data_IF_483728267680
#
_entry.id   IF_483728267680
#
_cell.length_a   1.000
_cell.length_b   1.000
_cell.length_c   1.000
_cell.angle_alpha   90.00
_cell.angle_beta   90.00
_cell.angle_gamma   90.00
#
_symmetry.space_group_name_H-M   'P 1'
#
loop_
_entity.id
_entity.type
_entity.pdbx_description
1 polymer ?
#
# COMPACT_ATOMS: atom_id res chain seq x y z
N UNK A 1 -8.01 3.59 20.57
CA UNK A 1 -7.12 3.10 20.81
C UNK A 1 -6.10 3.19 19.32
N UNK A 2 -5.42 3.58 19.19
CA UNK A 2 -4.04 3.99 17.96
C UNK A 2 -2.95 2.54 18.11
N UNK A 3 -3.28 2.01 17.01
CA UNK A 3 -2.42 0.57 16.83
C UNK A 3 -1.74 0.25 16.39
N UNK A 4 -1.11 2.18 14.87
CA UNK A 4 0.01 2.02 14.42
C UNK A 4 1.13 2.37 15.26
N UNK A 5 1.79 1.49 15.63
CA UNK A 5 3.32 1.58 15.90
C UNK A 5 4.44 2.24 15.34
N UNK A 6 5.28 3.45 15.27
CA UNK A 6 5.91 3.51 14.47
C UNK A 6 7.34 3.21 15.29
N UNK A 7 7.50 2.35 15.24
CA UNK A 7 9.27 1.39 16.12
C UNK A 7 10.00 2.62 15.89
N UNK A 8 10.01 2.65 14.05
CA UNK A 8 11.44 3.76 14.18
C UNK A 8 11.10 5.54 13.99
N UNK A 9 10.13 5.59 14.26
CA UNK A 9 9.59 7.03 14.20
C UNK A 9 10.08 7.49 12.90
N UNK A 10 10.07 6.98 11.71
CA UNK A 10 10.83 7.24 10.43
C UNK A 10 9.81 8.17 9.63
N UNK A 11 9.97 9.39 9.26
CA UNK A 11 9.14 10.68 8.73
C UNK A 11 8.84 10.09 7.14
N UNK A 12 9.43 9.28 6.82
CA UNK A 12 9.52 8.80 5.34
C UNK A 12 9.06 8.10 5.00
N UNK A 13 7.64 7.51 5.99
CA UNK A 13 6.44 6.94 5.50
C UNK A 13 6.44 5.16 5.87
N UNK A 14 7.54 4.98 6.35
CA UNK A 14 7.75 3.53 7.16
C UNK A 14 6.92 3.56 8.79
N UNK A 15 5.86 2.78 8.61
CA UNK A 15 5.06 2.69 10.21
C UNK A 15 5.17 1.39 11.22
N UNK A 16 6.48 0.38 10.72
CA UNK A 16 6.70 -0.59 11.85
C UNK A 16 5.37 -1.31 11.29
N UNK A 17 5.14 -2.25 12.53
CA UNK A 17 3.98 -3.18 12.73
C UNK A 17 2.74 -2.66 13.16
N UNK A 18 1.89 -2.94 11.80
CA UNK A 18 0.60 -2.24 12.37
C UNK A 18 -0.32 -3.68 12.11
N UNK A 19 -1.79 -2.86 13.38
CA UNK A 19 -2.31 -4.11 13.29
C UNK A 19 -3.66 -3.33 13.05
N UNK A 20 -4.29 -4.07 12.19
CA UNK A 20 -5.67 -3.38 11.84
C UNK A 20 -6.12 -3.29 12.78
N UNK A 21 -6.65 -1.82 12.77
CA UNK A 21 -8.58 -1.29 13.91
C UNK A 21 -8.92 -0.80 13.29
N UNK A 22 -10.17 -1.25 13.18
CA UNK A 22 -11.25 -0.40 12.10
C UNK A 22 -11.74 1.09 12.22
N UNK A 23 -11.02 1.29 13.76
CA UNK A 23 -11.60 2.73 14.76
C UNK A 23 -10.27 3.74 14.40
N UNK A 24 -9.02 3.25 14.05
CA UNK A 24 -8.22 3.82 14.07
C UNK A 24 -8.22 5.02 12.25
N UNK A 25 -7.45 5.96 12.35
CA UNK A 25 -7.65 7.07 11.34
C UNK A 25 -6.25 6.59 10.73
N UNK A 26 -6.30 5.97 10.09
CA UNK A 26 -5.18 5.47 9.16
C UNK A 26 -5.12 7.11 8.12
N UNK A 27 -5.90 8.11 7.57
CA UNK A 27 -5.28 8.85 6.94
C UNK A 27 -5.28 10.26 7.63
N UNK A 28 -5.49 10.36 8.64
CA UNK A 28 -4.62 11.11 9.71
C UNK A 28 -3.16 10.91 9.91
N UNK A 29 -2.54 9.75 10.09
CA UNK A 29 -1.22 9.16 10.73
C UNK A 29 -0.72 9.64 9.17
N UNK A 30 -1.07 8.48 8.01
CA UNK A 30 -0.35 8.50 6.79
C UNK A 30 -0.25 9.96 6.24
N UNK A 31 -0.96 11.08 6.45
CA UNK A 31 -0.92 12.55 5.85
C UNK A 31 0.61 13.37 6.72
N UNK A 32 0.97 12.57 7.88
CA UNK A 32 1.88 12.82 8.09
C UNK A 32 3.30 12.25 7.41
N UNK A 33 3.55 11.57 6.48
CA UNK A 33 4.09 11.05 5.93
C UNK A 33 4.60 11.74 4.50
N UNK A 34 3.36 11.75 3.77
CA UNK A 34 3.18 11.71 2.15
C UNK A 34 3.90 13.39 1.70
N UNK A 35 4.41 13.61 0.49
CA UNK A 35 4.84 14.41 -0.16
C UNK A 35 2.95 15.87 -0.40
N UNK A 36 3.51 16.79 -0.68
CA UNK A 36 2.49 17.50 -1.16
C UNK A 36 1.48 17.35 -1.93
N UNK A 37 1.86 16.81 -2.96
CA UNK A 37 1.07 15.85 -4.12
C UNK A 37 0.26 14.73 -3.50
N UNK A 38 0.34 14.28 -2.88
CA UNK A 38 -0.42 13.27 -2.20
C UNK A 38 -0.88 13.41 -0.84
N UNK A 39 -0.92 14.23 -0.48
CA UNK A 39 -1.52 14.59 0.63
C UNK A 39 -3.04 14.46 1.04
N UNK A 40 -3.73 15.04 -0.43
CA UNK A 40 -5.19 14.29 -0.02
C UNK A 40 -5.71 13.21 -0.86
N UNK A 41 -5.01 12.30 -0.82
CA UNK A 41 -5.14 11.20 -1.04
C UNK A 41 -5.66 10.20 -0.21
N UNK A 42 -6.92 9.16 -0.34
CA UNK A 42 -7.57 8.60 0.37
C UNK A 42 -7.35 7.49 0.17
N UNK A 43 -8.33 6.25 1.39
CA UNK A 43 -7.95 4.90 0.56
C UNK A 43 -8.60 4.50 0.04
N UNK A 44 -8.02 3.49 -1.40
CA UNK A 44 -8.77 2.78 -1.62
C UNK A 44 -9.73 1.36 -1.00
N UNK A 45 -10.84 1.50 -1.70
CA UNK A 45 -11.57 0.27 -1.12
C UNK A 45 -11.04 -0.69 -2.24
N UNK A 46 -11.58 -2.19 -2.16
CA UNK A 46 -11.22 -3.12 -2.89
C UNK A 46 -11.86 -3.26 -4.27
N UNK A 47 -12.98 -2.09 -4.43
CA UNK A 47 -14.05 -1.96 -5.55
C UNK A 47 -12.89 -0.86 -5.93
N UNK A 48 -12.34 0.07 -5.82
CA UNK A 48 -11.70 0.70 -6.46
C UNK A 48 -10.40 0.55 -7.22
N UNK A 49 -10.19 -0.87 -6.78
CA UNK A 49 -8.30 -1.04 -7.16
C UNK A 49 -9.25 -1.88 -8.95
N UNK A 50 -9.14 -0.27 -10.12
CA UNK A 50 -9.21 -0.78 -11.63
C UNK A 50 -8.39 0.13 -12.17
N UNK A 51 -7.87 0.19 -13.30
CA UNK A 51 -7.57 1.31 -14.48
C UNK A 51 -6.43 1.80 -13.91
N UNK A 52 -5.83 0.47 -13.35
CA UNK A 52 -4.54 1.75 -12.64
C UNK A 52 -3.20 1.52 -13.39
N UNK A 53 -2.65 3.00 -13.61
CA UNK A 53 -1.59 3.18 -14.51
C UNK A 53 -0.53 3.93 -13.41
N UNK A 54 -0.16 3.75 -12.13
CA UNK A 54 1.18 4.02 -11.57
C UNK A 54 0.53 3.56 -10.27
N UNK A 55 1.88 3.35 -9.46
CA UNK A 55 2.04 3.07 -8.33
C UNK A 55 3.80 3.26 -7.54
N UNK A 56 2.97 4.33 -6.64
CA UNK A 56 3.99 4.96 -5.75
C UNK A 56 4.51 4.59 -4.38
N UNK A 57 5.66 4.59 -3.99
CA UNK A 57 6.28 4.12 -2.56
C UNK A 57 7.48 4.80 -1.98
N UNK A 58 6.91 5.25 -0.71
CA UNK A 58 8.06 5.69 -0.21
C UNK A 58 8.69 4.89 0.54
N UNK A 59 10.23 4.54 -0.14
CA UNK A 59 10.71 3.09 0.90
C UNK A 59 12.46 3.57 0.98
N UNK A 60 13.11 3.60 2.13
CA UNK A 60 14.58 4.05 2.38
C UNK A 60 14.93 5.24 1.85
N UNK A 61 14.12 6.46 2.25
CA UNK A 61 14.22 7.58 2.02
C UNK A 61 14.68 7.64 0.20
N UNK A 62 13.77 7.01 -0.70
CA UNK A 62 13.54 6.88 -1.91
C UNK A 62 12.11 7.45 -2.23
N UNK A 63 11.59 8.03 -3.14
CA UNK A 63 10.22 7.74 -3.88
C UNK A 63 10.85 6.79 -5.26
N UNK A 64 9.76 5.87 -5.15
CA UNK A 64 9.74 4.56 -6.27
C UNK A 64 8.67 5.05 -6.59
N UNK A 65 8.46 4.55 -8.25
CA UNK A 65 7.61 5.02 -8.92
C UNK A 65 7.45 3.63 -9.82
N UNK A 66 6.32 2.86 -10.19
CA UNK A 66 6.03 1.99 -11.15
C UNK A 66 5.02 2.36 -12.28
N UNK A 67 5.78 2.40 -13.18
CA UNK A 67 4.67 2.71 -14.17
C UNK A 67 4.57 1.66 -15.70
N UNK A 68 5.07 0.53 -15.05
CA UNK A 68 5.64 -0.66 -16.06
C UNK A 68 3.36 -1.54 -16.05
N UNK A 69 3.36 -1.24 -17.37
CA UNK A 69 2.16 -2.39 -17.37
C UNK A 69 1.81 -3.72 -17.06
N UNK A 70 2.77 -4.41 -16.89
CA UNK A 70 2.80 -5.75 -16.74
C UNK A 70 2.80 -6.24 -14.76
N UNK A 71 4.04 -5.29 -14.55
CA UNK A 71 3.52 -5.46 -13.00
C UNK A 71 1.86 -4.73 -11.92
N UNK A 72 1.71 -3.29 -13.31
CA UNK A 72 0.51 -2.99 -12.64
C UNK A 72 -0.38 -3.99 -12.61
N UNK A 73 -0.71 -4.56 -13.71
CA UNK A 73 -1.90 -5.57 -13.79
C UNK A 73 -1.90 -6.66 -12.83
N UNK A 74 -0.48 -7.33 -12.63
CA UNK A 74 -0.13 -8.13 -11.41
C UNK A 74 -0.83 -7.34 -10.07
N UNK A 75 -0.26 -6.35 -9.83
CA UNK A 75 -1.01 -5.69 -8.67
C UNK A 75 -2.65 -5.62 -8.36
N UNK A 76 -2.91 -4.58 -9.77
CA UNK A 76 -4.25 -4.74 -10.09
C UNK A 76 -4.90 -6.10 -9.40
N UNK A 77 -4.49 -6.90 -9.75
CA UNK A 77 -5.35 -8.36 -9.97
C UNK A 77 -5.40 -8.63 -8.75
N UNK A 78 -3.92 -8.49 -8.07
CA UNK A 78 -4.01 -9.12 -6.78
C UNK A 78 -4.78 -8.72 -6.10
N UNK A 79 -4.85 -7.42 -5.72
CA UNK A 79 -5.78 -6.53 -4.80
C UNK A 79 -7.19 -6.28 -4.92
N UNK A 80 -6.94 -6.53 -6.76
CA UNK A 80 -9.18 -6.20 -6.96
C UNK A 80 -9.67 -7.74 -6.56
N UNK A 81 -8.85 -9.22 -6.74
CA UNK A 81 -9.60 -10.31 -6.35
C UNK A 81 -8.98 -10.67 -4.84
N UNK A 82 -8.52 -9.82 -3.54
CA UNK A 82 -8.26 -10.39 -2.84
C UNK A 82 -9.31 -10.72 -1.49
N UNK A 83 -9.41 -11.54 -0.84
CA UNK A 83 -10.13 -12.08 -0.01
C UNK A 83 -10.46 -11.02 1.58
N UNK A 84 -11.47 -10.88 1.80
CA UNK A 84 -11.34 -9.88 3.15
C UNK A 84 -10.99 -11.20 4.37
N UNK A 85 -9.88 -10.18 5.30
CA UNK A 85 -9.64 -10.74 6.19
C UNK A 85 -10.50 -11.00 7.86
N UNK A 86 -10.58 -11.07 8.80
CA UNK A 86 -11.13 -11.04 9.79
C UNK A 86 -10.16 -11.13 11.08
N UNK A 87 -11.05 -10.25 12.22
CA UNK A 87 -10.30 -10.16 13.28
C UNK A 87 -8.51 -8.96 13.00
N UNK A 88 -7.70 -9.02 13.54
CA UNK A 88 -6.07 -8.49 13.46
C UNK A 88 -5.53 -8.84 12.91
N UNK A 89 -4.51 -8.54 11.57
CA UNK A 89 -3.68 -9.03 11.38
C UNK A 89 -2.64 -8.65 11.87
N UNK A 90 -1.18 -9.55 11.83
CA UNK A 90 0.13 -9.21 12.07
C UNK A 90 1.31 -8.97 11.26
N UNK A 91 0.68 -9.08 9.81
CA UNK A 91 1.81 -8.60 9.09
C UNK A 91 2.71 -7.41 8.96
N UNK A 92 4.01 -7.46 8.22
CA UNK A 92 4.36 -5.97 8.57
C UNK A 92 3.59 -4.81 7.64
N UNK A 93 3.21 -4.36 7.94
CA UNK A 93 2.49 -3.15 7.34
C UNK A 93 3.17 -1.73 7.62
N UNK A 94 4.10 -1.76 6.82
CA UNK A 94 5.07 -0.66 7.00
C UNK A 94 5.45 0.57 6.49
N UNK A 95 4.23 0.24 4.71
CA UNK A 95 4.95 1.45 3.98
C UNK A 95 3.25 1.80 3.40
N UNK A 96 3.31 2.88 3.13
CA UNK A 96 1.61 3.45 2.14
C UNK A 96 2.19 3.64 0.61
N UNK A 97 1.18 2.83 0.12
CA UNK A 97 1.67 3.18 -1.46
C UNK A 97 -0.15 3.58 -1.98
N UNK A 98 0.67 4.58 -3.10
CA UNK A 98 -0.21 5.53 -3.72
C UNK A 98 -0.61 4.69 -5.08
N UNK A 99 -1.48 4.44 -5.60
CA UNK A 99 -2.22 4.10 -6.53
C UNK A 99 -3.19 5.35 -7.58
N UNK A 100 -2.36 5.16 -8.72
CA UNK A 100 -3.44 6.13 -9.46
C UNK A 100 -4.32 5.38 -10.80
N UNK A 101 -5.29 5.60 -10.66
CA UNK A 101 -5.91 5.28 -11.71
C UNK A 101 -6.14 6.46 -13.44
N UNK A 102 -6.17 5.55 -14.47
CA UNK A 102 -6.17 6.35 -15.44
C UNK A 102 -6.70 7.54 -15.65
N UNK A 103 -8.22 8.48 -14.85
CA UNK A 103 -9.00 9.00 -14.65
C UNK A 103 -8.02 10.31 -13.66
N UNK A 104 -6.78 10.13 -13.04
CA UNK A 104 -6.10 10.80 -12.36
C UNK A 104 -6.38 10.47 -10.73
N UNK A 105 -7.47 9.87 -10.75
CA UNK A 105 -7.77 9.52 -8.76
C UNK A 105 -6.77 8.91 -8.38
N UNK A 106 -6.07 9.13 -7.30
CA UNK A 106 -5.21 8.29 -6.73
C UNK A 106 -5.56 8.30 -4.99
N UNK A 107 -5.71 6.78 -4.82
CA UNK A 107 -5.73 6.48 -3.54
C UNK A 107 -5.02 5.43 -2.92
N UNK A 108 -5.25 5.07 -1.52
CA UNK A 108 -3.85 4.64 -1.11
C UNK A 108 -4.13 3.16 -0.20
N UNK A 109 -3.40 2.56 -0.16
CA UNK A 109 -3.15 1.16 0.73
C UNK A 109 -2.24 0.55 1.17
N UNK A 110 -2.14 0.16 1.67
CA UNK A 110 -1.20 -0.02 2.66
C UNK A 110 -0.54 -1.78 2.70
N UNK A 111 0.52 -2.14 1.32
CA UNK A 111 0.57 -3.53 1.42
C UNK A 111 1.56 -4.13 2.35
N UNK A 112 1.42 -5.37 2.93
CA UNK A 112 2.50 -6.47 3.53
C UNK A 112 3.47 -6.55 2.58
N UNK A 113 4.77 -5.97 2.78
CA UNK A 113 5.46 -5.37 1.85
C UNK A 113 6.58 -7.07 1.54
N UNK A 114 6.46 -7.56 2.39
CA UNK A 114 6.87 -9.22 2.56
C UNK A 114 6.21 -10.42 1.71
N UNK A 115 6.37 -11.55 1.54
CA UNK A 115 5.60 -12.74 1.16
C UNK A 115 4.19 -12.49 1.51
N UNK A 116 3.97 -11.95 2.86
CA UNK A 116 2.66 -11.83 3.81
C UNK A 116 1.06 -11.65 2.81
N UNK A 117 1.08 -11.20 1.66
CA UNK A 117 0.28 -11.46 0.78
C UNK A 117 -1.02 -10.51 1.24
N UNK A 118 -0.95 -9.94 2.10
CA UNK A 118 -1.64 -9.07 2.67
C UNK A 118 -2.06 -7.49 2.37
N UNK A 119 -3.26 -7.11 2.22
CA UNK A 119 -2.90 -5.13 1.90
C UNK A 119 -4.36 -4.74 2.95
N UNK A 120 -4.22 -3.89 3.53
CA UNK A 120 -5.31 -2.64 4.45
C UNK A 120 -5.38 -2.01 3.31
N UNK A 121 -7.05 -1.84 2.98
CA UNK A 121 -7.86 -0.69 2.15
C UNK A 121 -8.46 -0.42 3.27
N UNK A 122 -9.55 0.80 2.36
CA UNK A 122 -10.41 1.55 3.72
C UNK A 122 -11.33 0.92 4.55
N UNK A 123 -11.87 -0.39 3.51
CA UNK A 123 -12.90 -0.95 4.25
C UNK A 123 -12.77 -2.24 4.94
N UNK A 124 -10.65 -2.58 5.15
CA UNK A 124 -10.62 -3.53 6.17
C UNK A 124 -9.03 -3.81 5.53
N UNK A 125 -8.63 -4.98 6.15
CA UNK A 125 -7.61 -6.17 5.29
C UNK A 125 -7.85 -6.90 4.45
N UNK A 126 -7.15 -7.49 3.90
CA UNK A 126 -7.51 -8.54 2.84
C UNK A 126 -5.97 -9.68 2.53
N UNK A 127 -6.32 -10.80 2.29
CA UNK A 127 -5.20 -11.48 1.76
C UNK A 127 -5.67 -11.35 -0.03
N UNK A 128 -4.38 -11.44 -0.55
CA UNK A 128 -4.21 -11.74 -2.12
C UNK A 128 -3.97 -13.32 -1.84
N UNK A 129 -5.24 -13.85 -3.03
CA UNK A 129 -4.73 -15.22 -3.68
C UNK A 129 -3.75 -15.15 -4.42
N UNK A 130 -2.65 -16.49 -4.55
CA UNK A 130 -1.37 -16.17 -5.66
C UNK A 130 -1.45 -15.51 -6.79
N UNK A 131 -2.03 -14.19 -6.90
CA UNK A 131 -1.78 -13.53 -8.29
C UNK A 131 -0.88 -12.26 -8.29
N UNK A 132 -0.22 -12.15 -6.78
CA UNK A 132 0.70 -11.46 -6.98
C UNK A 132 2.39 -12.57 -7.08
N UNK A 133 3.12 -12.99 -7.91
CA UNK A 133 3.90 -13.47 -8.02
C UNK A 133 5.15 -13.62 -7.12
N UNK A 134 5.43 -12.23 -6.93
CA UNK A 134 6.10 -11.48 -6.15
C UNK A 134 6.02 -10.36 -4.70
N UNK A 135 6.96 -10.28 -3.78
CA UNK A 135 6.25 -9.51 -2.97
C UNK A 135 6.82 -7.87 -3.09
N UNK A 136 6.42 -6.63 -2.71
CA UNK A 136 6.85 -5.64 -2.87
C UNK A 136 8.31 -5.54 -3.17
N UNK A 137 8.89 -5.92 -1.80
CA UNK A 137 10.32 -5.44 -1.55
C UNK A 137 11.16 -6.27 -2.96
N UNK A 138 10.56 -7.47 -3.55
CA UNK A 138 11.25 -8.13 -3.80
C UNK A 138 11.28 -7.60 -5.54
N UNK A 139 9.54 -6.67 -5.62
CA UNK A 139 9.62 -5.87 -7.06
C UNK A 139 10.34 -4.85 -6.92
N UNK A 140 10.73 -3.70 -5.97
CA UNK A 140 11.69 -2.83 -5.84
C UNK A 140 13.20 -2.88 -6.08
N UNK A 141 13.20 -4.25 -5.08
CA UNK A 141 15.03 -4.97 -5.42
C UNK A 141 15.07 -5.55 -6.97
N UNK A 142 14.22 -5.87 -8.20
CA UNK A 142 14.62 -6.45 -8.88
C UNK A 142 14.57 -4.96 -10.51
N UNK A 143 14.12 -3.60 -9.56
CA UNK A 143 13.97 -2.56 -10.34
C UNK A 143 13.00 -2.39 -10.99
N UNK A 144 11.95 -3.37 -10.58
CA UNK A 144 10.64 -2.97 -11.14
C UNK A 144 9.61 -1.65 -10.98
N UNK A 145 10.47 -0.85 -9.77
CA UNK A 145 9.94 0.36 -9.33
C UNK A 145 11.21 1.12 -9.42
N UNK A 146 11.08 1.99 -10.41
CA UNK A 146 12.18 3.29 -10.38
C UNK A 146 12.35 4.19 -9.33
N UNK A 147 13.56 4.94 -8.77
CA UNK A 147 13.82 6.22 -8.07
C UNK A 147 13.52 7.13 -9.20
N UNK A 148 12.58 8.55 -8.38
CA UNK A 148 12.22 9.49 -9.03
C UNK A 148 12.87 10.76 -7.96
#
# INVERSE_FOLDING_TARGET
AYYIVNEYNNPLGELGYIRYDPDADYNLVFSLFVTDDLKNATYFNRSDIYDIVRAEINYDGKHYVCEDKKVLADIQTGYANAEKGYGMSACPFTYVMYLTREDGTVGMVIPAMDSCRACIMGDGWYEQNNSISMSIYDMIEKGLFQVQ
#
